data_IF_596073455782
#
_entry.id   IF_596073455782
#
_cell.length_a   1.000
_cell.length_b   1.000
_cell.length_c   1.000
_cell.angle_alpha   90.00
_cell.angle_beta   90.00
_cell.angle_gamma   90.00
#
_symmetry.space_group_name_H-M   'P 1'
#
loop_
_entity.id
_entity.type
_entity.pdbx_description
1 polymer ?
#
# COMPACT_ATOMS: atom_id res chain seq x y z
N UNK A 1 13.35 2.19 -15.60
CA UNK A 1 14.34 2.76 -14.26
C UNK A 1 13.26 2.54 -13.27
N UNK A 2 13.50 1.84 -11.76
CA UNK A 2 13.02 2.19 -10.89
C UNK A 2 13.64 3.48 -9.98
N UNK A 3 12.45 4.13 -9.14
CA UNK A 3 12.80 5.30 -8.43
C UNK A 3 13.67 4.49 -7.08
N UNK A 4 14.47 5.04 -6.99
CA UNK A 4 15.73 4.72 -5.99
C UNK A 4 15.30 6.31 -5.03
N UNK A 5 15.28 7.07 -5.06
CA UNK A 5 15.24 7.81 -4.00
C UNK A 5 13.35 8.18 -3.80
N UNK A 6 13.54 8.63 -2.92
CA UNK A 6 12.07 8.90 -2.33
C UNK A 6 11.23 10.32 -2.77
N UNK A 7 10.24 10.18 -3.75
CA UNK A 7 9.81 11.44 -4.53
C UNK A 7 8.93 11.67 -3.94
N UNK A 8 8.76 13.24 -3.78
CA UNK A 8 7.93 14.03 -2.93
C UNK A 8 6.92 14.37 -3.99
N UNK A 9 5.29 13.72 -3.51
CA UNK A 9 3.83 13.90 -4.31
C UNK A 9 3.41 14.95 -2.95
N UNK A 10 2.62 15.91 -3.62
CA UNK A 10 1.86 17.00 -2.61
C UNK A 10 0.26 16.60 -3.36
N UNK A 11 -0.50 16.88 -1.78
CA UNK A 11 -1.71 16.57 -2.39
C UNK A 11 -2.54 16.63 -3.04
N UNK A 12 -2.06 18.23 -3.67
CA UNK A 12 -3.08 18.61 -5.04
C UNK A 12 -2.08 18.21 -5.81
N UNK A 13 -1.12 17.77 -5.87
CA UNK A 13 -0.31 17.26 -7.33
C UNK A 13 -0.75 15.59 -7.84
N UNK A 14 -1.15 15.47 -6.75
CA UNK A 14 -1.58 13.68 -6.72
C UNK A 14 -2.87 13.98 -8.24
N UNK A 15 -3.94 15.22 -7.15
CA UNK A 15 -4.66 15.66 -8.47
C UNK A 15 -4.41 15.89 -9.92
N UNK A 16 -3.45 16.74 -9.77
CA UNK A 16 -3.28 17.33 -10.71
C UNK A 16 -2.77 16.14 -11.89
N UNK A 17 -1.75 15.22 -11.56
CA UNK A 17 -1.23 14.25 -11.94
C UNK A 17 -2.13 13.44 -12.73
N UNK A 18 -3.06 13.01 -11.52
CA UNK A 18 -4.75 12.23 -12.30
C UNK A 18 -5.28 13.11 -13.39
N UNK A 19 -5.13 14.09 -13.58
CA UNK A 19 -5.30 14.95 -15.09
C UNK A 19 -4.91 14.08 -16.36
N UNK A 20 -4.31 12.97 -16.41
CA UNK A 20 -3.61 12.77 -17.42
C UNK A 20 -3.57 11.27 -17.27
N UNK A 21 -3.74 10.16 -17.62
CA UNK A 21 -3.57 8.83 -17.34
C UNK A 21 -1.65 8.46 -17.69
N UNK A 22 -1.22 9.25 -18.25
CA UNK A 22 0.22 9.15 -18.76
C UNK A 22 1.16 9.66 -17.84
N UNK A 23 1.10 10.57 -17.07
CA UNK A 23 2.10 11.00 -15.92
C UNK A 23 1.69 9.74 -14.61
N UNK A 24 0.13 9.35 -14.21
CA UNK A 24 0.32 8.11 -13.25
C UNK A 24 0.78 7.24 -14.24
N UNK A 25 0.90 6.45 -15.21
CA UNK A 25 1.43 5.22 -15.92
C UNK A 25 2.89 5.66 -15.59
N UNK A 26 3.94 6.75 -16.02
CA UNK A 26 5.41 7.14 -15.47
C UNK A 26 5.35 6.65 -14.18
N UNK A 27 4.55 7.13 -13.31
CA UNK A 27 4.33 7.05 -11.94
C UNK A 27 4.93 5.38 -11.51
N UNK A 28 4.07 4.58 -11.83
CA UNK A 28 3.90 3.44 -11.52
C UNK A 28 4.73 2.57 -12.31
N UNK A 29 5.41 2.99 -13.35
CA UNK A 29 6.58 2.33 -14.18
C UNK A 29 7.99 2.66 -13.84
N UNK A 30 8.12 4.05 -13.25
CA UNK A 30 9.21 4.71 -12.28
C UNK A 30 9.29 3.52 -11.04
N UNK A 31 7.96 3.50 -10.45
CA UNK A 31 7.57 2.59 -8.65
C UNK A 31 7.75 1.31 -9.26
N UNK A 32 8.26 0.60 -10.59
CA UNK A 32 8.35 -1.24 -10.57
C UNK A 32 6.58 -1.54 -10.20
N UNK A 33 5.19 -0.64 -10.37
CA UNK A 33 4.26 -1.34 -10.64
C UNK A 33 3.71 -2.05 -11.98
N UNK A 34 4.61 -1.41 -12.75
CA UNK A 34 4.56 -1.73 -14.50
C UNK A 34 5.20 -2.19 -14.86
N UNK A 35 5.68 -2.75 -16.07
CA UNK A 35 6.75 -2.29 -17.11
C UNK A 35 6.49 -1.47 -17.63
N UNK A 36 7.35 -1.08 -18.75
CA UNK A 36 7.07 -0.03 -20.13
C UNK A 36 7.34 -0.92 -20.83
N UNK A 37 8.77 -1.77 -20.60
CA UNK A 37 8.81 -2.45 -22.25
C UNK A 37 9.20 -4.01 -21.66
N UNK A 38 8.76 -5.04 -22.32
CA UNK A 38 8.84 -6.51 -22.29
C UNK A 38 9.31 -7.01 -23.36
N UNK A 39 9.95 -8.57 -23.25
CA UNK A 39 10.41 -9.13 -23.53
C UNK A 39 9.32 -10.70 -24.72
N UNK A 40 9.14 -10.41 -25.36
CA UNK A 40 7.80 -11.59 -25.97
C UNK A 40 8.69 -12.76 -26.24
N UNK A 41 8.15 -14.12 -25.87
CA UNK A 41 8.81 -15.57 -25.98
C UNK A 41 9.44 -15.83 -27.40
N UNK A 42 9.14 -14.79 -28.28
CA UNK A 42 9.45 -14.74 -29.41
C UNK A 42 10.90 -14.07 -30.35
N UNK A 43 11.68 -13.43 -28.84
CA UNK A 43 12.56 -12.36 -28.94
C UNK A 43 12.31 -11.08 -29.25
N UNK A 44 11.17 -10.75 -29.31
CA UNK A 44 10.38 -9.34 -30.20
C UNK A 44 10.57 -8.18 -28.29
N UNK A 45 11.26 -7.55 -28.46
CA UNK A 45 10.84 -6.35 -27.42
C UNK A 45 9.60 -5.37 -27.99
N UNK A 46 8.80 -5.28 -26.87
CA UNK A 46 7.18 -4.75 -27.18
C UNK A 46 6.99 -3.58 -26.03
N UNK A 47 6.63 -2.18 -26.19
CA UNK A 47 6.74 -1.44 -25.41
C UNK A 47 4.78 -1.40 -25.15
N UNK A 48 4.82 -0.78 -23.72
CA UNK A 48 2.83 -1.08 -23.92
C UNK A 48 2.24 0.27 -24.54
N UNK A 49 1.51 -0.28 -24.62
CA UNK A 49 0.22 0.71 -25.71
C UNK A 49 -0.56 1.24 -24.55
N UNK A 50 -1.59 2.69 -25.64
CA UNK A 50 -1.94 3.47 -24.67
C UNK A 50 -3.33 2.53 -23.70
N UNK A 51 -3.47 1.17 -24.43
CA UNK A 51 -4.61 0.43 -23.98
C UNK A 51 -4.23 -0.43 -22.09
N UNK A 52 -2.76 0.18 -22.47
CA UNK A 52 -2.12 -0.92 -21.16
C UNK A 52 -2.06 -2.56 -21.24
N UNK A 53 -1.90 -2.53 -22.84
CA UNK A 53 -1.08 -3.86 -23.62
C UNK A 53 -0.04 -4.21 -24.32
N UNK A 54 0.19 -5.47 -23.96
CA UNK A 54 1.81 -5.82 -25.03
C UNK A 54 1.12 -6.84 -25.92
N UNK A 55 1.54 -6.34 -27.11
CA UNK A 55 0.73 -7.11 -28.27
C UNK A 55 1.75 -7.67 -28.94
N UNK A 56 2.54 -8.26 -29.25
CA UNK A 56 3.20 -9.33 -30.44
C UNK A 56 2.84 -9.05 -31.66
N UNK A 57 3.36 -8.63 -32.98
CA UNK A 57 3.20 -8.96 -33.88
C UNK A 57 4.16 -9.00 -34.98
N UNK A 58 5.44 -9.81 -34.16
CA UNK A 58 6.70 -9.89 -35.09
C UNK A 58 5.78 -11.33 -35.73
N UNK A 59 6.46 -11.28 -37.77
CA UNK A 59 6.60 -12.79 -38.10
C UNK A 59 7.51 -13.81 -37.66
N UNK A 60 7.07 -15.10 -37.45
CA UNK A 60 8.08 -15.73 -36.62
C UNK A 60 7.87 -16.92 -37.83
N UNK A 61 9.12 -17.24 -38.21
CA UNK A 61 9.79 -18.14 -39.27
C UNK A 61 9.31 -19.60 -38.31
N UNK A 62 9.15 -20.76 -39.17
CA UNK A 62 8.66 -22.02 -38.96
C UNK A 62 9.86 -22.98 -39.64
N UNK A 63 10.39 -23.79 -39.49
CA UNK A 63 11.01 -25.14 -39.84
C UNK A 63 9.70 -25.89 -40.90
N UNK A 64 9.83 -25.82 -41.90
CA UNK A 64 8.83 -26.64 -42.58
C UNK A 64 7.54 -25.79 -43.01
N UNK A 65 7.10 -25.02 -42.62
CA UNK A 65 5.78 -24.11 -42.42
C UNK A 65 5.92 -22.94 -42.75
N UNK A 66 4.76 -22.39 -43.37
CA UNK A 66 4.67 -20.75 -43.58
C UNK A 66 5.09 -19.70 -42.31
N UNK A 67 5.61 -19.01 -42.88
CA UNK A 67 5.79 -18.21 -41.29
C UNK A 67 4.47 -17.44 -41.07
N UNK A 68 4.46 -17.37 -39.62
CA UNK A 68 3.17 -16.93 -38.89
C UNK A 68 3.34 -15.88 -37.73
N UNK A 69 2.41 -14.83 -37.76
CA UNK A 69 2.39 -13.58 -36.99
C UNK A 69 2.43 -14.52 -35.06
N UNK A 70 3.23 -13.81 -34.33
CA UNK A 70 3.04 -14.05 -33.21
C UNK A 70 1.84 -13.42 -32.21
N UNK A 71 1.19 -14.67 -31.55
CA UNK A 71 -0.41 -14.58 -31.36
C UNK A 71 -0.55 -14.15 -29.58
N UNK A 72 1.21 -13.00 -29.34
CA UNK A 72 1.37 -13.18 -27.79
C UNK A 72 0.86 -11.66 -27.62
N UNK A 73 -0.23 -11.41 -26.61
CA UNK A 73 -1.07 -10.86 -26.14
C UNK A 73 -1.39 -10.86 -24.60
N UNK A 74 -0.71 -9.96 -23.74
CA UNK A 74 -1.21 -9.39 -22.19
C UNK A 74 -1.53 -8.28 -21.63
N UNK A 75 -2.26 -8.07 -20.80
CA UNK A 75 -2.30 -6.63 -20.19
C UNK A 75 -1.23 -6.54 -19.01
N UNK A 76 -1.31 -4.66 -19.01
CA UNK A 76 -0.18 -4.52 -18.17
C UNK A 76 -0.40 -4.55 -16.81
N UNK A 77 -1.44 -4.83 -16.71
CA UNK A 77 -2.67 -5.03 -15.12
C UNK A 77 -2.07 -6.28 -14.34
N UNK A 78 -1.65 -7.90 -15.90
CA UNK A 78 -1.69 -8.66 -14.85
C UNK A 78 0.00 -9.12 -14.27
N UNK A 79 -0.63 -9.87 -13.17
CA UNK A 79 0.06 -10.24 -11.79
C UNK A 79 1.13 -8.81 -11.24
N UNK A 80 0.00 -8.03 -11.37
CA UNK A 80 0.52 -6.49 -10.85
C UNK A 80 -0.37 -6.11 -9.64
N UNK A 81 -0.17 -5.19 -8.94
CA UNK A 81 -1.08 -4.21 -7.94
C UNK A 81 -2.44 -3.97 -8.46
N UNK A 82 -2.53 -4.17 -10.18
CA UNK A 82 -3.73 -3.31 -10.61
C UNK A 82 -4.31 -4.50 -11.11
N UNK A 83 -4.17 -6.06 -10.76
CA UNK A 83 -4.62 -6.84 -11.42
C UNK A 83 -6.11 -7.19 -10.96
N UNK A 84 -6.57 -7.75 -12.05
CA UNK A 84 -8.44 -7.74 -11.66
C UNK A 84 -9.80 -6.76 -11.76
N UNK A 85 -8.78 -5.31 -11.24
CA UNK A 85 -9.21 -4.06 -11.25
C UNK A 85 -9.90 -3.76 -12.98
N UNK A 86 -11.20 -3.42 -12.43
CA UNK A 86 -11.61 -2.45 -13.95
C UNK A 86 -11.81 -1.04 -13.89
N UNK A 87 -11.20 -0.25 -12.38
CA UNK A 87 -10.70 1.04 -12.08
C UNK A 87 -10.07 1.78 -13.19
N UNK A 88 -10.18 2.83 -13.27
CA UNK A 88 -8.87 3.03 -13.99
C UNK A 88 -8.22 4.13 -13.25
N UNK A 89 -6.50 3.85 -13.49
CA UNK A 89 -5.51 3.71 -12.72
C UNK A 89 -5.48 5.51 -12.10
N UNK A 90 -5.77 6.20 -12.60
CA UNK A 90 -6.18 7.36 -11.78
C UNK A 90 -6.87 7.40 -10.84
N UNK A 91 -8.32 6.85 -10.45
CA UNK A 91 -9.03 6.97 -9.67
C UNK A 91 -8.57 5.96 -8.70
N UNK A 92 -7.79 4.48 -9.21
CA UNK A 92 -6.83 3.93 -8.35
C UNK A 92 -5.50 4.85 -7.31
N UNK A 93 -4.93 5.56 -8.51
CA UNK A 93 -3.80 6.57 -7.61
C UNK A 93 -4.66 7.15 -6.67
N UNK A 94 -5.51 8.03 -7.24
CA UNK A 94 -6.37 8.90 -5.76
C UNK A 94 -6.65 8.47 -4.72
N UNK A 95 -7.41 6.93 -5.05
CA UNK A 95 -7.75 6.18 -3.83
C UNK A 95 -6.67 5.96 -2.31
N UNK A 96 -5.39 5.30 -3.30
CA UNK A 96 -4.52 5.39 -2.23
C UNK A 96 -4.22 6.50 -2.13
N UNK A 97 -3.87 7.75 -2.14
CA UNK A 97 -3.63 8.78 -1.87
C UNK A 97 -4.51 9.68 -1.04
N UNK A 98 -6.15 9.10 -0.87
CA UNK A 98 -6.77 9.47 0.39
C UNK A 98 -6.89 8.86 1.47
N UNK A 99 -6.08 7.25 0.98
CA UNK A 99 -5.88 6.54 2.00
C UNK A 99 -4.82 7.09 2.97
N UNK A 100 -3.98 7.35 2.04
CA UNK A 100 -2.64 8.09 2.83
C UNK A 100 -2.46 8.80 3.66
N UNK A 101 -3.36 9.90 3.23
CA UNK A 101 -2.83 11.45 3.44
C UNK A 101 -4.47 11.96 4.28
N UNK A 102 -5.38 11.53 4.25
CA UNK A 102 -6.27 11.58 5.04
C UNK A 102 -6.93 10.90 6.00
N UNK A 103 -7.44 11.27 7.31
CA UNK A 103 -7.85 10.49 8.16
C UNK A 103 -9.00 9.97 7.85
N UNK A 104 -9.84 9.13 8.43
CA UNK A 104 -11.54 8.58 8.68
C UNK A 104 -12.04 9.88 9.29
N UNK A 105 -13.42 9.73 8.61
CA UNK A 105 -14.06 9.34 7.20
C UNK A 105 -13.75 9.56 5.91
N UNK A 106 -13.37 8.69 5.31
CA UNK A 106 -12.96 9.05 3.68
C UNK A 106 -14.02 8.79 2.58
N UNK A 107 -14.91 8.17 2.92
CA UNK A 107 -15.94 7.95 2.00
C UNK A 107 -16.72 8.62 1.02
N UNK A 108 -17.30 9.16 2.15
CA UNK A 108 -17.50 11.52 1.02
C UNK A 108 -16.53 11.40 -0.14
N UNK A 109 -15.55 11.69 0.57
CA UNK A 109 -14.66 12.33 -0.52
C UNK A 109 -14.46 11.77 -1.87
N UNK A 110 -14.22 9.79 -1.34
CA UNK A 110 -14.33 9.05 -2.24
C UNK A 110 -15.18 9.29 -3.42
N UNK A 111 -16.45 9.08 -2.85
CA UNK A 111 -17.88 9.39 -3.38
C UNK A 111 -17.91 10.78 -4.24
N UNK A 112 -17.89 11.28 -4.35
CA UNK A 112 -17.68 13.15 -4.57
C UNK A 112 -17.15 12.98 -5.71
N UNK A 113 -15.50 13.14 -5.41
CA UNK A 113 -14.44 13.74 -6.17
C UNK A 113 -14.15 12.30 -7.31
N UNK A 114 -14.61 11.25 -6.89
CA UNK A 114 -13.95 9.70 -7.98
C UNK A 114 -15.00 9.32 -8.66
N UNK A 115 -16.64 10.00 -7.94
CA UNK A 115 -17.33 8.79 -8.72
C UNK A 115 -17.48 7.33 -8.77
N UNK A 116 -17.32 6.40 -7.41
CA UNK A 116 -17.04 5.45 -7.12
C UNK A 116 -18.42 4.83 -6.13
N UNK A 117 -18.39 3.72 -6.26
CA UNK A 117 -19.32 2.99 -5.56
C UNK A 117 -18.59 3.22 -4.02
N UNK A 118 -19.08 3.24 -2.88
CA UNK A 118 -18.68 2.50 -1.52
C UNK A 118 -18.51 1.35 -1.17
N UNK A 119 -18.94 0.23 -1.91
CA UNK A 119 -18.04 -0.84 -2.20
C UNK A 119 -17.20 -0.81 -2.70
N UNK A 120 -16.91 -0.04 -3.88
CA UNK A 120 -15.65 -0.11 -4.96
C UNK A 120 -14.37 0.37 -4.02
N UNK A 121 -14.64 0.91 -2.70
CA UNK A 121 -13.68 2.13 -2.25
C UNK A 121 -13.56 1.00 -1.37
N UNK A 122 -14.11 0.63 -0.54
CA UNK A 122 -14.30 -0.96 0.66
C UNK A 122 -12.87 -1.83 0.09
N UNK A 123 -12.98 -2.37 -1.30
CA UNK A 123 -12.58 -3.30 -1.34
C UNK A 123 -10.94 -2.76 -1.65
N UNK A 124 -11.06 -1.59 -2.47
CA UNK A 124 -9.51 -1.23 -2.89
C UNK A 124 -8.66 -0.65 -1.31
N UNK A 125 -9.45 -0.54 -0.44
CA UNK A 125 -8.60 -0.16 0.86
C UNK A 125 -8.41 -1.22 1.52
N UNK A 126 -9.05 -2.58 1.14
CA UNK A 126 -9.16 -3.93 1.79
C UNK A 126 -7.65 -4.36 1.16
N UNK A 127 -7.61 -4.57 -0.31
CA UNK A 127 -6.07 -4.20 -1.22
C UNK A 127 -4.87 -3.24 -0.50
N UNK A 128 -5.36 -2.42 -0.14
CA UNK A 128 -4.12 -1.78 0.12
C UNK A 128 -3.26 -1.83 1.57
N UNK A 129 -4.61 -2.75 2.50
CA UNK A 129 -4.23 -2.93 3.52
C UNK A 129 -2.94 -4.45 3.67
N UNK A 130 -3.34 -5.03 2.14
CA UNK A 130 -2.79 -6.65 2.15
C UNK A 130 -1.05 -5.92 1.72
N UNK A 131 -0.80 -4.38 1.02
CA UNK A 131 0.27 -4.41 1.17
C UNK A 131 0.79 -3.50 2.23
N UNK A 132 0.41 -3.16 3.37
CA UNK A 132 0.36 -2.45 4.47
C UNK A 132 0.98 -3.61 5.49
N UNK A 133 0.22 -4.86 5.32
CA UNK A 133 0.46 -5.84 6.21
C UNK A 133 2.10 -6.76 6.01
N UNK A 134 1.98 -6.87 4.81
CA UNK A 134 3.33 -7.47 3.64
C UNK A 134 4.24 -6.42 4.61
N UNK A 135 4.50 -5.22 3.85
CA UNK A 135 5.25 -4.06 4.42
C UNK A 135 5.65 -4.47 5.68
N UNK A 136 4.47 -4.27 7.12
CA UNK A 136 5.13 -4.65 8.44
C UNK A 136 5.77 -6.29 8.82
N UNK A 137 5.06 -6.66 8.38
CA UNK A 137 5.77 -8.68 8.19
C UNK A 137 7.33 -8.18 8.20
N UNK A 138 7.55 -7.84 6.59
CA UNK A 138 9.11 -7.42 6.14
C UNK A 138 10.01 -6.36 7.18
N UNK A 139 9.21 -5.39 7.55
CA UNK A 139 10.09 -3.95 8.07
C UNK A 139 9.66 -4.11 9.68
N UNK A 140 9.25 -5.13 10.55
CA UNK A 140 8.77 -5.27 12.04
C UNK A 140 10.51 -5.71 12.26
N UNK A 141 11.03 -5.09 13.37
CA UNK A 141 11.93 -5.97 14.02
C UNK A 141 11.37 -7.46 15.37
N UNK A 142 12.36 -8.22 15.21
CA UNK A 142 12.03 -9.29 16.36
C UNK A 142 11.80 -7.99 17.32
N UNK A 143 10.63 -8.56 18.14
CA UNK A 143 11.01 -8.02 19.55
C UNK A 143 11.52 -8.99 20.70
N UNK A 144 12.36 -9.13 21.44
CA UNK A 144 12.63 -10.11 22.14
C UNK A 144 14.00 -10.92 21.83
N UNK A 145 14.36 -11.28 22.53
CA UNK A 145 15.42 -12.68 22.70
C UNK A 145 16.23 -12.54 24.30
N UNK A 146 17.40 -13.63 24.24
CA UNK A 146 18.22 -13.96 25.39
C UNK A 146 18.66 -12.59 25.50
N UNK A 147 18.26 -12.01 26.91
CA UNK A 147 18.58 -10.68 27.25
C UNK A 147 17.88 -9.55 27.27
N UNK A 148 16.73 -9.79 26.25
CA UNK A 148 15.76 -8.43 26.06
C UNK A 148 14.52 -8.47 26.93
N UNK A 149 14.56 -7.53 27.97
CA UNK A 149 13.45 -7.00 28.85
C UNK A 149 12.52 -6.57 27.68
N UNK A 150 11.49 -7.18 27.38
CA UNK A 150 10.27 -6.30 26.86
C UNK A 150 8.99 -6.35 27.78
N UNK A 151 8.71 -4.91 27.41
CA UNK A 151 7.05 -4.49 28.51
C UNK A 151 5.80 -4.98 27.74
N UNK A 152 5.04 -5.90 28.38
CA UNK A 152 3.69 -5.96 27.55
C UNK A 152 2.61 -6.26 28.13
N UNK A 153 1.91 -4.98 27.78
CA UNK A 153 0.77 -4.44 29.15
C UNK A 153 0.06 -5.33 29.21
N UNK A 154 -0.33 -6.43 28.15
CA UNK A 154 -1.43 -7.69 27.88
C UNK A 154 -1.08 -8.56 27.56
N UNK A 155 0.02 -9.14 28.44
CA UNK A 155 -0.01 -10.71 28.25
C UNK A 155 0.86 -11.30 29.69
N UNK A 156 0.07 -12.61 30.11
CA UNK A 156 0.40 -13.55 30.94
C UNK A 156 1.52 -14.20 30.60
N UNK A 157 2.60 -13.77 30.36
CA UNK A 157 3.89 -14.24 30.26
C UNK A 157 4.68 -13.83 31.10
N UNK A 158 4.43 -14.46 32.30
CA UNK A 158 5.97 -14.18 33.92
C UNK A 158 6.40 -12.55 33.85
N UNK A 159 6.19 -11.72 33.58
CA UNK A 159 5.93 -10.31 33.38
C UNK A 159 6.15 -9.96 34.36
N UNK A 160 6.77 -9.14 35.58
CA UNK A 160 6.27 -8.58 36.08
C UNK A 160 5.81 -7.09 35.76
N UNK A 161 3.81 -7.08 35.70
CA UNK A 161 2.89 -6.09 35.37
C UNK A 161 3.13 -4.73 36.07
N UNK A 162 3.60 -3.54 36.33
CA UNK A 162 3.63 -2.60 37.09
C UNK A 162 2.33 -1.78 36.55
N UNK A 163 1.34 -1.73 37.56
CA UNK A 163 -0.13 -1.11 37.90
C UNK A 163 -0.11 0.51 38.47
N UNK A 164 -0.70 1.67 38.07
CA UNK A 164 -0.86 2.25 38.89
C UNK A 164 -2.20 2.66 38.89
N UNK A 165 -2.36 2.92 40.39
CA UNK A 165 -3.87 3.26 40.86
C UNK A 165 -3.97 4.75 40.71
N UNK A 166 -5.41 5.04 40.26
CA UNK A 166 -5.87 5.96 39.18
C UNK A 166 -6.64 6.72 40.07
N UNK A 167 -7.11 6.10 40.99
CA UNK A 167 -7.85 6.40 42.26
C UNK A 167 -6.93 7.32 43.47
N UNK A 168 -5.74 7.21 43.20
CA UNK A 168 -5.20 7.62 44.31
C UNK A 168 -3.61 8.72 43.60
N UNK A 169 -3.41 8.38 42.75
CA UNK A 169 -2.11 8.75 42.26
C UNK A 169 -2.10 8.93 40.79
N UNK A 170 -1.81 10.16 39.62
CA UNK A 170 -1.59 9.80 37.96
C UNK A 170 -0.27 9.52 38.22
N UNK A 171 0.65 9.41 38.43
CA UNK A 171 1.52 9.00 38.61
C UNK A 171 2.15 7.80 39.80
N UNK A 172 2.59 7.09 40.06
CA UNK A 172 3.25 5.89 40.86
C UNK A 172 4.37 6.87 41.52
N UNK A 173 3.99 7.03 42.83
CA UNK A 173 5.30 8.22 43.41
C UNK A 173 6.46 7.47 43.84
N UNK A 174 6.40 5.73 43.89
CA UNK A 174 7.55 4.97 44.39
C UNK A 174 8.53 4.67 42.82
N UNK A 175 7.80 3.83 42.31
CA UNK A 175 8.37 3.94 40.45
C UNK A 175 8.31 4.69 39.77
N UNK A 176 7.57 5.56 39.59
CA UNK A 176 7.29 6.93 38.84
C UNK A 176 6.57 6.09 37.26
N UNK A 177 5.84 5.06 37.42
CA UNK A 177 5.13 4.60 36.29
C UNK A 177 3.70 5.37 35.96
N UNK A 178 3.47 5.34 34.73
CA UNK A 178 2.31 5.74 34.05
C UNK A 178 2.43 5.86 32.31
N UNK A 179 0.99 5.54 32.16
CA UNK A 179 0.33 5.00 31.04
C UNK A 179 0.18 6.18 30.22
N UNK A 180 0.43 7.32 30.67
CA UNK A 180 0.35 7.88 29.51
C UNK A 180 0.69 8.17 28.01
N UNK A 181 2.41 7.37 28.06
CA UNK A 181 3.05 7.04 26.44
C UNK A 181 2.18 6.13 25.72
N UNK A 182 1.36 4.51 26.22
CA UNK A 182 0.59 4.03 25.57
C UNK A 182 -0.35 4.61 25.89
N UNK A 183 -1.15 5.33 26.21
CA UNK A 183 -2.56 5.97 25.93
C UNK A 183 -2.52 7.02 24.85
N UNK A 184 -1.68 7.25 24.79
CA UNK A 184 -1.58 8.67 23.74
C UNK A 184 -1.26 7.98 22.41
N UNK A 185 -0.49 6.90 22.54
CA UNK A 185 -0.17 5.66 21.09
C UNK A 185 -1.49 5.26 20.83
N UNK A 186 -2.89 4.44 21.86
CA UNK A 186 -3.26 4.21 21.79
C UNK A 186 -4.68 5.29 20.96
N UNK A 187 -4.71 6.34 21.48
CA UNK A 187 -5.48 7.25 21.06
C UNK A 187 -5.10 8.13 19.67
N UNK A 188 -3.57 7.99 19.29
CA UNK A 188 -3.26 8.23 17.99
C UNK A 188 -3.96 6.71 16.88
N UNK A 189 -3.62 5.63 17.30
CA UNK A 189 -3.92 4.62 16.64
C UNK A 189 -5.54 4.78 16.24
N UNK A 190 -6.15 4.60 17.31
CA UNK A 190 -8.08 4.88 17.44
C UNK A 190 -8.20 6.17 16.47
N UNK A 191 -7.70 7.11 16.27
CA UNK A 191 -7.97 8.35 15.18
C UNK A 191 -8.11 7.70 13.75
N UNK A 192 -6.95 6.34 13.74
CA UNK A 192 -6.91 6.73 11.92
C UNK A 192 -8.02 5.11 11.75
N UNK A 193 -8.41 4.90 13.14
CA UNK A 193 -9.94 3.47 13.02
C UNK A 193 -11.40 4.50 12.41
N UNK A 194 -11.72 3.97 11.44
CA UNK A 194 -13.59 4.18 11.48
C UNK A 194 -14.22 4.18 12.58
N UNK A 195 -14.97 4.81 13.59
CA UNK A 195 -15.51 4.98 14.62
C UNK A 195 -17.10 3.83 14.18
N UNK A 196 -17.14 3.38 12.71
CA UNK A 196 -18.31 2.55 13.10
C UNK A 196 -18.15 1.68 11.79
N UNK A 197 -18.75 0.55 11.79
CA UNK A 197 -18.31 -0.65 10.68
C UNK A 197 -16.76 -1.43 10.87
N UNK A 198 -16.40 -1.35 12.00
CA UNK A 198 -15.24 -2.11 12.04
C UNK A 198 -15.30 -3.55 12.44
N UNK A 199 -14.67 -4.65 11.42
CA UNK A 199 -14.90 -5.95 11.64
C UNK A 199 -13.81 -6.08 12.17
N UNK A 200 -13.54 -7.39 13.23
CA UNK A 200 -12.07 -7.51 13.89
C UNK A 200 -10.74 -8.14 12.72
N UNK A 201 -11.93 -8.81 11.74
CA UNK A 201 -10.68 -9.19 10.49
C UNK A 201 -9.60 -8.08 9.78
N UNK A 202 -10.39 -6.98 10.42
CA UNK A 202 -9.47 -5.75 9.88
C UNK A 202 -8.14 -5.07 10.51
N UNK A 203 -8.58 -5.66 12.04
CA UNK A 203 -7.61 -5.03 12.66
C UNK A 203 -6.30 -4.80 12.24
N UNK A 204 -5.52 -5.94 12.13
CA UNK A 204 -4.46 -6.46 11.33
C UNK A 204 -4.14 -5.08 10.33
N UNK A 205 -5.28 -4.92 9.59
CA UNK A 205 -4.48 -3.79 8.52
C UNK A 205 -4.59 -2.93 8.98
N UNK A 206 -5.12 -1.85 9.76
CA UNK A 206 -5.63 -0.54 10.70
C UNK A 206 -4.29 -0.35 11.69
N UNK A 207 -3.80 -2.01 12.19
CA UNK A 207 -2.22 -1.51 12.52
C UNK A 207 -1.54 -1.36 11.97
N UNK A 208 -1.41 -2.29 10.52
CA UNK A 208 -0.10 -2.20 9.92
C UNK A 208 -0.28 -1.13 8.68
N UNK A 209 -1.57 -0.21 9.07
CA UNK A 209 -1.35 1.27 8.08
C UNK A 209 -0.85 2.31 9.06
N UNK A 210 -1.26 2.23 10.12
CA UNK A 210 -1.07 2.98 11.13
C UNK A 210 0.89 2.64 11.36
N UNK A 211 1.01 1.79 11.54
CA UNK A 211 2.59 1.23 11.41
C UNK A 211 3.39 1.78 10.12
N UNK A 212 2.58 2.16 8.95
CA UNK A 212 3.18 2.45 8.00
C UNK A 212 2.96 3.97 7.97
N UNK A 213 2.06 4.22 8.02
CA UNK A 213 2.33 6.01 8.55
C UNK A 213 3.30 6.72 9.09
N UNK A 214 3.69 5.44 10.19
CA UNK A 214 4.09 5.90 11.62
C UNK A 214 5.86 5.94 11.11
N UNK A 215 5.83 5.04 10.12
CA UNK A 215 7.18 4.56 9.74
C UNK A 215 7.76 6.06 8.83
N UNK A 216 6.68 6.49 7.73
CA UNK A 216 7.26 7.46 6.86
C UNK A 216 6.05 8.61 7.39
N UNK A 217 6.72 9.39 8.36
CA UNK A 217 5.49 10.57 9.27
C UNK A 217 5.30 12.14 8.03
N UNK A 218 6.67 11.50 6.93
CA UNK A 218 6.45 12.74 5.76
C UNK A 218 5.52 12.01 4.81
N UNK A 219 4.16 13.23 4.97
CA UNK A 219 3.00 12.74 4.04
C UNK A 219 3.59 12.65 2.66
N UNK A 220 4.11 13.55 1.82
CA UNK A 220 4.60 13.70 0.26
C UNK A 220 5.15 12.47 0.20
N UNK A 221 6.08 11.81 0.88
CA UNK A 221 6.81 10.65 0.21
C UNK A 221 6.03 9.78 0.45
N UNK A 222 5.11 9.50 0.97
CA UNK A 222 3.51 8.05 1.59
C UNK A 222 3.87 7.51 0.13
N UNK A 223 3.04 7.78 -0.72
CA UNK A 223 2.92 7.52 -2.50
C UNK A 223 3.99 7.13 -2.57
N UNK A 224 4.91 7.25 -2.50
CA UNK A 224 6.31 6.52 -2.94
C UNK A 224 7.01 5.72 -2.33
N UNK A 225 6.99 5.41 -1.08
CA UNK A 225 6.91 3.86 -0.14
C UNK A 225 5.94 2.98 -0.61
N UNK A 226 4.19 3.96 -0.69
CA UNK A 226 3.25 2.47 -0.70
C UNK A 226 3.69 1.84 -2.03
N UNK A 227 3.76 2.74 -3.48
CA UNK A 227 4.07 1.79 -4.52
C UNK A 227 5.02 1.33 -5.12
N UNK A 228 6.04 1.40 -3.91
CA UNK A 228 7.15 0.29 -3.90
C UNK A 228 7.05 -0.97 -3.19
N UNK A 229 6.47 -0.92 -2.30
CA UNK A 229 5.88 -1.77 -1.25
C UNK A 229 5.25 -3.29 -2.38
N UNK A 230 4.14 -1.98 -3.01
CA UNK A 230 2.86 -2.65 -3.70
C UNK A 230 3.65 -3.69 -5.00
N UNK A 231 4.73 -2.98 -5.49
CA UNK A 231 5.36 -3.37 -6.26
C UNK A 231 6.53 -4.64 -5.96
N UNK A 232 6.81 -4.70 -4.88
CA UNK A 232 7.47 -5.81 -4.11
C UNK A 232 6.55 -7.16 -3.51
N UNK A 233 4.99 -6.63 -3.36
CA UNK A 233 3.81 -7.56 -3.26
C UNK A 233 3.55 -8.31 -4.12
N UNK A 234 3.77 -7.56 -5.31
CA UNK A 234 2.82 -7.93 -7.00
C UNK A 234 3.93 -7.15 -7.90
N UNK A 235 4.84 -8.47 -7.98
CA UNK A 235 5.70 -8.18 -8.87
C UNK A 235 5.05 -8.59 -10.24
N UNK A 236 5.42 -7.68 -11.40
CA UNK A 236 4.95 -8.04 -12.71
C UNK A 236 5.64 -9.26 -13.23
N UNK A 237 4.55 -10.12 -13.65
CA UNK A 237 4.29 -10.97 -14.13
C UNK A 237 4.81 -11.32 -15.32
N UNK A 238 5.45 -10.85 -16.00
CA UNK A 238 5.68 -10.56 -17.51
C UNK A 238 6.61 -9.91 -17.82
#
# INVERSE_FOLDING_TARGET
>A
MACVEPCSIRLFKAGYMAKTKDEVLKFFVNHGVLKDVIVCRCGNTLKMDGKMTFRCNKMVLRKKRAPKKCGFCISARKGTFLENSKLAIDKIFLLVNLLLNWRPPRQEAALEELGISSTTMVDWYSYCREVFISFAINNSTKLGGPGSIIEIDEAKFGFHHQTVNHSKHFVDPETGTHTNHIERLWREVRSNIPKYGVKEAHFVGYLAEFYFKRRYPKRLERMHHFFKAASELYPPAY
#
